data_IF_135019004745
#
_entry.id   IF_135019004745
#
_cell.length_a   1.000
_cell.length_b   1.000
_cell.length_c   1.000
_cell.angle_alpha   90.00
_cell.angle_beta   90.00
_cell.angle_gamma   90.00
#
_symmetry.space_group_name_H-M   'P 1'
#
loop_
_entity.id
_entity.type
_entity.pdbx_description
1 polymer ?
#
# COMPACT_ATOMS: atom_id res chain seq x y z
N UNK A 1 22.57 19.98 36.29
CA UNK A 1 22.23 18.47 35.82
C UNK A 1 20.99 18.10 35.43
N UNK A 2 20.63 18.02 33.98
CA UNK A 2 20.06 17.85 33.35
C UNK A 2 19.70 15.92 33.26
N UNK A 3 18.33 16.29 33.72
CA UNK A 3 18.27 14.58 33.48
C UNK A 3 17.09 14.10 32.26
N UNK A 4 18.10 14.16 31.16
CA UNK A 4 16.94 13.57 30.24
C UNK A 4 17.30 12.00 30.29
N UNK A 5 16.04 11.81 30.88
CA UNK A 5 15.45 10.44 30.59
C UNK A 5 15.33 10.19 28.76
N UNK A 6 16.51 9.91 28.27
CA UNK A 6 16.25 9.56 26.66
C UNK A 6 15.26 8.22 26.79
N UNK A 7 14.26 8.24 26.42
CA UNK A 7 12.99 6.99 26.04
C UNK A 7 13.65 7.07 24.56
N UNK A 8 14.60 6.28 24.57
CA UNK A 8 14.61 6.20 23.33
C UNK A 8 13.97 4.60 23.08
N UNK A 9 13.35 4.14 22.19
CA UNK A 9 12.33 3.07 21.92
C UNK A 9 13.31 2.40 20.26
N UNK A 10 14.06 1.46 21.04
CA UNK A 10 15.02 0.30 19.73
C UNK A 10 14.15 0.40 18.50
N UNK A 11 14.77 0.19 17.69
CA UNK A 11 14.39 0.52 16.34
C UNK A 11 14.84 -1.43 15.11
N UNK A 12 14.59 -1.79 14.99
CA UNK A 12 15.30 -2.99 14.12
C UNK A 12 14.37 -3.12 12.94
N UNK A 13 15.10 -3.46 11.88
CA UNK A 13 14.64 -4.00 10.51
C UNK A 13 14.40 -5.53 10.45
N UNK A 14 13.08 -5.68 10.14
CA UNK A 14 12.71 -7.53 9.59
C UNK A 14 14.30 -7.87 8.46
N UNK A 15 14.40 -8.81 8.63
CA UNK A 15 15.37 -9.33 7.31
C UNK A 15 14.87 -10.17 6.31
N UNK A 16 13.14 -10.73 6.38
CA UNK A 16 12.29 -11.17 5.28
C UNK A 16 11.19 -9.83 5.34
N UNK A 17 11.11 -9.06 4.52
CA UNK A 17 9.68 -8.22 4.38
C UNK A 17 8.90 -9.18 3.70
N UNK A 18 8.06 -9.18 4.00
CA UNK A 18 6.12 -9.56 3.62
C UNK A 18 5.52 -9.03 2.84
N UNK A 19 5.37 -9.57 2.06
CA UNK A 19 4.62 -9.38 0.74
C UNK A 19 3.78 -8.01 1.23
N UNK A 20 3.71 -7.28 1.75
CA UNK A 20 2.47 -6.36 2.12
C UNK A 20 2.52 -5.09 1.38
N UNK A 21 1.33 -4.89 1.66
CA UNK A 21 0.17 -3.89 0.13
C UNK A 21 -0.86 -2.85 1.50
N UNK A 22 -0.56 -1.54 1.10
CA UNK A 22 -1.56 -1.23 1.42
C UNK A 22 -2.67 -0.75 0.61
N UNK A 23 -3.65 -0.45 0.91
CA UNK A 23 -5.26 -0.39 0.31
C UNK A 23 -5.97 0.33 1.10
N UNK A 24 -6.45 1.88 0.41
CA UNK A 24 -7.32 2.52 0.43
C UNK A 24 -8.63 1.99 0.84
N UNK A 25 -9.52 2.29 1.94
CA UNK A 25 -10.35 1.90 2.22
C UNK A 25 -11.66 2.72 1.95
N UNK A 26 -12.61 2.92 0.81
CA UNK A 26 -13.69 3.63 1.16
C UNK A 26 -14.18 3.63 2.49
N UNK A 27 -15.38 5.01 2.95
CA UNK A 27 -15.79 4.46 4.08
C UNK A 27 -16.79 3.23 4.44
N UNK A 28 -17.86 3.25 3.49
CA UNK A 28 -18.59 2.05 2.77
C UNK A 28 -18.18 0.95 3.28
N UNK A 29 -17.04 0.64 2.57
CA UNK A 29 -16.43 -0.58 3.07
C UNK A 29 -15.47 -0.54 4.25
N UNK A 30 -15.16 0.24 4.98
CA UNK A 30 -14.73 0.17 6.09
C UNK A 30 -15.69 -0.26 6.99
N UNK A 31 -16.88 0.68 7.01
CA UNK A 31 -18.29 0.37 7.78
C UNK A 31 -18.83 -1.09 7.43
N UNK A 32 -18.54 -1.65 6.44
CA UNK A 32 -18.73 -2.92 6.04
C UNK A 32 -17.81 -4.07 6.39
N UNK A 33 -16.85 -3.75 7.04
CA UNK A 33 -15.67 -4.42 7.47
C UNK A 33 -15.78 -4.59 8.83
N UNK A 34 -16.39 -3.47 9.54
CA UNK A 34 -16.45 -3.17 11.27
C UNK A 34 -17.80 -4.08 11.84
N UNK A 35 -18.55 -3.81 10.44
CA UNK A 35 -19.59 -4.51 11.19
C UNK A 35 -19.37 -5.88 11.68
N UNK A 36 -20.95 -6.04 12.60
CA UNK A 36 -21.08 -7.56 13.10
C UNK A 36 -20.66 -8.86 12.39
N UNK A 37 -20.99 -8.84 11.49
CA UNK A 37 -21.34 -9.90 10.17
C UNK A 37 -20.29 -8.95 9.00
N UNK A 38 -19.06 -9.39 9.20
CA UNK A 38 -18.03 -8.69 7.80
C UNK A 38 -18.15 -9.82 6.91
N UNK A 39 -18.13 -9.05 5.39
CA UNK A 39 -18.75 -10.29 4.61
C UNK A 39 -17.13 -10.54 3.79
N UNK A 40 -16.94 -11.69 3.33
CA UNK A 40 -15.33 -12.31 2.76
C UNK A 40 -15.30 -11.69 1.36
N UNK A 41 -14.42 -10.77 1.30
CA UNK A 41 -13.97 -9.47 -0.06
C UNK A 41 -13.55 -10.75 -0.83
N UNK A 42 -13.73 -10.64 -2.26
CA UNK A 42 -12.84 -11.36 -3.60
C UNK A 42 -12.28 -10.32 -4.20
N UNK A 43 -11.40 -10.33 -4.63
CA UNK A 43 -10.68 -10.22 -5.49
C UNK A 43 -10.69 -10.83 -6.58
N UNK A 44 -11.03 -9.91 -7.82
CA UNK A 44 -11.46 -11.08 -9.20
C UNK A 44 -10.17 -10.61 -10.41
N UNK A 45 -9.26 -11.02 -11.12
CA UNK A 45 -9.02 -10.11 -12.16
C UNK A 45 -9.84 -9.59 -13.18
N UNK A 46 -9.15 -8.47 -13.85
CA UNK A 46 -9.77 -8.04 -14.49
C UNK A 46 -9.53 -8.26 -16.44
N UNK A 47 -10.26 -8.50 -17.06
CA UNK A 47 -10.07 -8.84 -18.04
C UNK A 47 -9.58 -7.90 -19.72
N UNK A 48 -8.96 -6.99 -18.50
CA UNK A 48 -8.43 -5.39 -19.20
C UNK A 48 -7.73 -4.71 -18.65
N UNK A 49 -7.53 -3.39 -19.29
CA UNK A 49 -7.13 -1.74 -17.66
C UNK A 49 -9.36 -1.95 -17.17
N UNK A 50 -9.16 -1.94 -15.90
CA UNK A 50 -8.02 -2.10 -14.65
C UNK A 50 -8.26 -3.84 -14.29
N UNK A 51 -6.83 -4.09 -14.15
CA UNK A 51 -6.05 -5.25 -13.71
C UNK A 51 -6.96 -6.34 -12.74
N UNK A 52 -7.23 -5.66 -11.77
CA UNK A 52 -7.93 -6.39 -10.67
C UNK A 52 -9.19 -5.50 -10.20
N UNK A 53 -10.35 -6.38 -9.59
CA UNK A 53 -12.02 -5.64 -8.84
C UNK A 53 -12.10 -6.12 -7.70
N UNK A 54 -12.07 -5.68 -7.10
CA UNK A 54 -13.17 -5.42 -5.88
C UNK A 54 -14.14 -5.97 -5.52
N UNK A 55 -15.14 -7.10 -5.20
CA UNK A 55 -16.41 -7.04 -5.12
C UNK A 55 -16.85 -7.22 -3.87
N UNK A 56 -17.75 -6.45 -3.74
CA UNK A 56 -18.30 -6.06 -2.45
C UNK A 56 -20.40 -6.27 -2.37
N UNK A 57 -20.93 -6.31 -1.32
CA UNK A 57 -22.04 -6.12 -1.69
C UNK A 57 -22.99 -5.22 -2.09
N UNK A 58 -22.15 -4.18 -1.33
CA UNK A 58 -22.56 -2.57 -1.57
C UNK A 58 -21.64 -2.18 -3.25
N UNK A 59 -20.74 -2.95 -3.91
CA UNK A 59 -20.35 -2.44 -5.28
C UNK A 59 -19.32 -2.96 -5.52
N UNK A 60 -19.03 -2.67 -6.91
CA UNK A 60 -17.37 -3.09 -7.17
C UNK A 60 -16.66 -2.25 -7.47
N UNK A 61 -15.05 -2.21 -6.86
CA UNK A 61 -14.36 -1.25 -6.99
C UNK A 61 -13.30 -1.70 -8.24
N UNK A 62 -12.38 -0.76 -8.82
CA UNK A 62 -11.05 -0.85 -9.45
C UNK A 62 -10.21 -0.85 -8.70
N UNK A 63 -8.84 -1.69 -8.74
CA UNK A 63 -7.85 -1.45 -7.74
C UNK A 63 -7.19 -0.33 -8.80
N UNK A 64 -6.43 0.81 -8.46
CA UNK A 64 -5.02 1.58 -9.05
C UNK A 64 -4.01 1.71 -8.15
N UNK A 65 -3.36 1.42 -8.56
CA UNK A 65 -1.70 1.45 -7.98
C UNK A 65 -1.56 3.41 -7.96
N UNK A 66 -1.05 3.10 -7.24
CA UNK A 66 -0.50 5.19 -7.02
C UNK A 66 0.75 5.15 -6.13
N UNK A 67 2.02 5.16 -6.89
CA UNK A 67 3.15 5.75 -6.30
C UNK A 67 3.48 6.55 -5.65
N UNK A 68 4.07 6.77 -4.36
CA UNK A 68 4.72 7.72 -4.00
C UNK A 68 6.21 7.64 -3.40
N UNK A 69 6.63 9.43 -3.48
CA UNK A 69 7.78 9.51 -2.95
C UNK A 69 8.16 9.79 -1.76
N UNK A 70 7.35 9.43 -1.26
CA UNK A 70 7.23 9.52 0.59
C UNK A 70 7.96 7.76 1.32
N UNK A 71 8.94 7.81 1.85
CA UNK A 71 9.12 6.69 2.69
C UNK A 71 8.15 5.88 3.02
N UNK A 72 7.41 5.48 3.39
CA UNK A 72 6.31 4.35 3.79
C UNK A 72 6.76 3.35 4.26
N UNK A 73 7.01 3.57 5.76
CA UNK A 73 7.94 1.88 6.97
C UNK A 73 6.64 1.43 7.38
N UNK A 74 5.85 -0.10 7.50
CA UNK A 74 5.26 -0.25 8.41
C UNK A 74 6.03 -1.02 9.31
N UNK A 75 5.77 -0.68 10.60
CA UNK A 75 6.11 -0.96 11.53
C UNK A 75 5.23 -1.94 12.49
N UNK A 76 5.98 -3.27 13.25
CA UNK A 76 5.39 -3.96 14.04
C UNK A 76 5.88 -3.55 15.51
N UNK A 77 5.33 -3.63 16.38
CA UNK A 77 5.55 -3.92 17.52
C UNK A 77 6.65 -5.40 18.35
N UNK A 78 7.37 -5.03 18.92
CA UNK A 78 8.07 -5.88 19.33
C UNK A 78 8.99 -5.66 20.56
N UNK A 79 9.18 -7.00 20.81
CA UNK A 79 10.22 -6.71 22.42
C UNK A 79 11.42 -7.16 22.60
N UNK A 80 12.34 -6.19 22.69
CA UNK A 80 14.14 -6.46 22.70
C UNK A 80 14.26 -6.55 23.88
N UNK A 81 15.25 -7.46 24.49
CA UNK A 81 16.35 -7.75 25.58
C UNK A 81 17.75 -7.29 25.03
N UNK A 82 17.73 -5.88 25.34
CA UNK A 82 18.85 -4.90 25.47
C UNK A 82 19.68 -5.73 26.67
N UNK A 83 20.93 -6.77 26.04
CA UNK A 83 21.71 -7.61 26.50
C UNK A 83 22.72 -6.29 27.61
N UNK A 84 22.35 -5.28 28.65
CA UNK A 84 22.64 -4.58 29.41
C UNK A 84 23.17 -5.78 30.99
N UNK A 85 24.54 -5.95 30.64
CA UNK A 85 25.45 -6.50 31.21
C UNK A 85 25.05 -7.37 32.56
N UNK A 86 25.85 -8.74 32.61
CA UNK A 86 26.22 -9.03 33.53
C UNK A 86 25.37 -10.74 34.43
N UNK A 87 26.05 -11.68 34.32
CA UNK A 87 25.51 -13.01 34.89
C UNK A 87 24.19 -12.66 35.63
N UNK A 88 23.50 -13.33 35.79
CA UNK A 88 22.40 -13.41 36.57
C UNK A 88 20.61 -12.74 36.81
N UNK A 89 19.77 -14.00 36.20
CA UNK A 89 18.69 -13.36 36.69
C UNK A 89 17.72 -12.15 35.04
N UNK A 90 16.73 -12.53 34.44
CA UNK A 90 15.91 -12.49 33.57
C UNK A 90 15.63 -11.33 33.18
N UNK A 91 16.50 -10.27 32.28
CA UNK A 91 16.49 -9.21 31.79
C UNK A 91 15.11 -8.82 31.47
N UNK A 92 14.42 -7.60 32.15
CA UNK A 92 12.78 -7.65 31.64
C UNK A 92 12.91 -6.84 29.84
N UNK A 93 12.20 -7.69 29.25
CA UNK A 93 12.24 -7.30 27.83
C UNK A 93 11.66 -5.67 27.89
N UNK A 94 12.26 -4.86 27.06
CA UNK A 94 12.11 -3.52 26.43
C UNK A 94 11.09 -3.22 25.76
N UNK A 95 10.04 -2.19 25.38
CA UNK A 95 9.15 -2.37 24.38
C UNK A 95 10.05 -2.16 22.90
N UNK A 96 10.21 -2.29 22.02
CA UNK A 96 10.92 -2.02 20.92
C UNK A 96 9.56 -1.89 19.37
N UNK A 97 10.23 -1.49 18.00
CA UNK A 97 9.93 -1.69 17.23
C UNK A 97 10.05 -2.65 15.86
N UNK A 98 9.54 -2.87 15.27
CA UNK A 98 10.64 -3.51 14.19
C UNK A 98 10.01 -3.26 12.56
N UNK A 99 10.91 -2.67 11.55
CA UNK A 99 10.34 -2.36 10.12
C UNK A 99 9.84 -3.64 9.35
N UNK A 100 8.95 -3.81 9.03
CA UNK A 100 8.30 -5.15 8.90
C UNK A 100 8.11 -5.00 6.98
N UNK A 101 7.66 -3.84 6.54
CA UNK A 101 7.97 -3.63 5.08
C UNK A 101 8.04 -1.90 4.97
N UNK A 102 8.79 -2.32 3.54
CA UNK A 102 8.89 -0.89 2.84
C UNK A 102 8.02 -0.67 1.69
N UNK A 103 7.39 0.44 1.85
CA UNK A 103 6.09 0.78 0.73
C UNK A 103 6.24 1.84 -0.10
N UNK A 104 6.26 1.34 -1.79
CA UNK A 104 6.95 2.29 -2.49
C UNK A 104 5.33 2.43 -3.24
N UNK A 105 4.33 1.92 -3.35
CA UNK A 105 2.87 2.50 -3.22
C UNK A 105 1.85 2.41 -3.03
N UNK A 106 0.94 2.28 -3.13
CA UNK A 106 -0.10 2.39 -2.65
C UNK A 106 -1.52 2.29 -3.55
N UNK A 107 -2.80 1.17 -3.09
CA UNK A 107 -3.48 0.92 -4.03
C UNK A 107 -5.20 1.62 -3.64
N UNK A 108 -5.31 2.45 -4.64
CA UNK A 108 -6.51 2.67 -4.03
C UNK A 108 -7.77 2.46 -4.86
N UNK A 109 -8.77 2.15 -4.35
CA UNK A 109 -10.06 1.96 -4.55
C UNK A 109 -11.09 2.38 -5.40
N UNK A 110 -11.43 2.68 -6.50
CA UNK A 110 -12.42 3.50 -6.94
C UNK A 110 -13.49 2.57 -7.33
N UNK A 111 -14.95 3.42 -7.71
CA UNK A 111 -16.46 2.57 -7.90
C UNK A 111 -15.77 1.96 -9.15
N UNK A 112 -16.41 1.19 -9.74
CA UNK A 112 -16.19 0.50 -11.38
C UNK A 112 -17.69 0.22 -11.69
N UNK A 113 -17.52 0.75 -13.05
CA UNK A 113 -19.38 0.42 -13.68
C UNK A 113 -18.99 -0.20 -15.07
N UNK A 114 -19.07 -0.82 -15.06
CA UNK A 114 -19.36 -2.08 -15.83
C UNK A 114 -19.61 -1.37 -17.64
N UNK A 115 -20.65 -1.37 -17.18
CA UNK A 115 -21.48 -0.19 -18.03
C UNK A 115 -21.20 1.21 -18.98
N UNK A 116 -20.43 1.55 -17.88
CA UNK A 116 -19.41 3.09 -18.13
C UNK A 116 -18.52 2.75 -18.64
N UNK A 117 -17.61 1.82 -18.36
CA UNK A 117 -16.31 0.86 -19.25
C UNK A 117 -16.30 0.78 -19.88
N UNK A 118 -17.55 0.20 -20.76
CA UNK A 118 -17.36 -0.79 -21.98
C UNK A 118 -18.03 0.94 -23.60
N UNK A 119 -18.73 1.62 -22.52
CA UNK A 119 -19.29 2.91 -23.65
C UNK A 119 -17.63 3.87 -23.35
N UNK A 120 -17.01 3.79 -22.92
CA UNK A 120 -15.53 4.77 -22.46
C UNK A 120 -15.28 4.74 -23.62
N UNK A 121 -14.84 6.02 -24.39
CA UNK A 121 -14.26 5.67 -25.96
C UNK A 121 -12.68 5.35 -25.82
N UNK A 122 -12.48 4.02 -26.09
CA UNK A 122 -11.00 3.83 -26.15
C UNK A 122 -10.44 5.15 -26.99
N UNK A 123 -9.67 5.38 -26.33
CA UNK A 123 -8.20 6.52 -26.28
C UNK A 123 -8.09 6.18 -27.63
N UNK A 124 -8.30 7.17 -28.83
CA UNK A 124 -7.97 6.60 -30.13
C UNK A 124 -6.38 7.13 -29.79
N UNK A 125 -5.44 6.22 -30.52
CA UNK A 125 -4.66 6.18 -30.64
C UNK A 125 -4.09 7.76 -31.08
N UNK A 126 -3.26 8.78 -29.63
CA UNK A 126 -3.51 9.83 -29.93
C UNK A 126 -1.85 10.20 -30.67
N UNK A 127 -1.53 10.22 -31.94
CA UNK A 127 -0.35 10.14 -32.53
C UNK A 127 0.93 9.86 -31.95
N UNK A 128 1.53 8.72 -32.06
CA UNK A 128 2.69 8.59 -31.37
C UNK A 128 3.91 9.51 -32.00
N UNK A 129 3.98 10.41 -30.18
CA UNK A 129 4.86 11.52 -30.40
C UNK A 129 5.82 11.46 -30.94
N UNK A 130 6.51 9.88 -31.53
CA UNK A 130 7.74 10.10 -32.59
C UNK A 130 7.20 10.56 -33.74
N UNK A 131 6.31 10.35 -34.60
CA UNK A 131 5.60 11.05 -36.08
C UNK A 131 5.58 12.28 -35.73
N UNK A 132 5.25 12.72 -34.88
CA UNK A 132 5.42 14.86 -34.24
C UNK A 132 6.73 15.18 -34.59
N UNK A 133 7.72 14.52 -33.74
CA UNK A 133 9.46 14.42 -34.01
C UNK A 133 9.86 14.71 -35.26
N UNK A 134 9.80 13.21 -35.92
CA UNK A 134 10.14 12.82 -37.10
C UNK A 134 9.96 13.92 -37.81
N UNK A 135 8.73 14.53 -38.60
CA UNK A 135 7.74 15.35 -39.57
C UNK A 135 8.75 16.77 -39.02
N UNK A 136 9.44 16.85 -37.92
CA UNK A 136 9.90 18.39 -38.17
C UNK A 136 11.34 18.60 -38.14
N UNK A 137 12.23 16.89 -38.38
CA UNK A 137 13.46 17.12 -39.26
C UNK A 137 13.34 16.90 -40.60
N UNK A 138 12.66 16.98 -41.20
CA UNK A 138 12.44 16.28 -42.56
C UNK A 138 12.14 17.80 -43.52
N UNK A 139 11.37 18.67 -42.77
CA UNK A 139 11.50 20.07 -43.69
C UNK A 139 13.37 21.24 -42.92
N UNK A 140 13.96 20.97 -43.74
CA UNK A 140 15.10 21.75 -44.03
C UNK A 140 15.74 21.46 -45.41
#
# INVERSE_FOLDING_TARGET
>A
MSTQDSTSIPLSTARVHAPYKLIELPPALLALLESDSPPTLHLTPGTGTPHALLSTPAGTYRLQQKNTSNPLMLLRPSISTEAGGGDGDGGVGCASVCVVARIEDTLELLPYDAAAEAVAPVKAKAGKWHEKFAASRAKK
#
